data_IF_221973998667
#
_entry.id   IF_221973998667
#
_cell.length_a   1.000
_cell.length_b   1.000
_cell.length_c   1.000
_cell.angle_alpha   90.00
_cell.angle_beta   90.00
_cell.angle_gamma   90.00
#
_symmetry.space_group_name_H-M   'P 1'
#
loop_
_entity.id
_entity.type
_entity.pdbx_description
1 polymer ?
#
# COMPACT_ATOMS: atom_id res chain seq x y z
N UNK A 1 -38.21 -23.78 -5.88
CA UNK A 1 -38.20 -22.87 -4.76
C UNK A 1 -37.23 -22.50 -4.08
N UNK A 2 -36.96 -21.49 -3.67
CA UNK A 2 -35.53 -22.16 -3.33
C UNK A 2 -35.83 -21.10 -2.24
N UNK A 3 -35.74 -21.47 -0.65
CA UNK A 3 -36.30 -21.10 0.49
C UNK A 3 -35.32 -19.77 0.80
N UNK A 4 -36.22 -18.47 1.17
CA UNK A 4 -35.62 -17.29 1.35
C UNK A 4 -34.59 -17.61 2.97
N UNK A 5 -34.62 -18.31 3.93
CA UNK A 5 -34.17 -18.26 4.96
C UNK A 5 -32.93 -18.72 5.01
N UNK A 6 -32.30 -19.39 4.36
CA UNK A 6 -31.24 -20.25 4.47
C UNK A 6 -30.07 -18.66 4.98
N UNK A 7 -29.80 -19.18 6.44
CA UNK A 7 -29.08 -18.12 6.97
C UNK A 7 -27.20 -18.05 6.37
N UNK A 8 -26.91 -17.23 4.96
CA UNK A 8 -25.63 -17.40 4.70
C UNK A 8 -24.68 -16.70 6.09
N UNK A 9 -24.20 -17.64 6.10
CA UNK A 9 -22.73 -17.49 7.22
C UNK A 9 -21.70 -17.25 6.13
N UNK A 10 -21.25 -16.17 6.82
CA UNK A 10 -19.82 -15.46 6.04
C UNK A 10 -18.87 -16.04 6.99
N UNK A 11 -18.20 -17.41 5.81
CA UNK A 11 -17.03 -17.99 6.11
C UNK A 11 -15.75 -17.34 6.03
N UNK A 12 -15.54 -16.06 6.65
CA UNK A 12 -14.55 -15.15 6.78
C UNK A 12 -12.90 -16.09 6.95
N UNK A 13 -11.89 -16.41 6.08
CA UNK A 13 -11.10 -17.23 5.93
C UNK A 13 -9.99 -15.65 7.09
N UNK A 14 -9.45 -16.37 8.16
CA UNK A 14 -8.40 -15.13 8.13
C UNK A 14 -6.93 -15.30 7.13
N UNK A 15 -6.48 -14.11 7.34
CA UNK A 15 -4.84 -13.74 6.66
C UNK A 15 -3.95 -14.41 7.49
N UNK A 16 -2.83 -14.84 6.81
CA UNK A 16 -1.85 -15.33 7.75
C UNK A 16 -1.28 -14.58 8.33
N UNK A 17 -1.27 -14.31 9.59
CA UNK A 17 -0.21 -13.25 10.31
C UNK A 17 0.75 -13.67 11.67
N UNK A 18 1.25 -12.40 12.07
CA UNK A 18 2.53 -12.59 13.01
C UNK A 18 1.99 -11.78 13.63
N UNK A 19 2.40 -12.02 15.06
CA UNK A 19 2.30 -10.94 16.02
C UNK A 19 3.31 -9.79 16.33
N UNK A 20 3.52 -8.78 16.18
CA UNK A 20 4.52 -7.55 16.49
C UNK A 20 4.38 -6.81 17.72
N UNK A 21 5.17 -6.92 18.55
CA UNK A 21 5.50 -6.29 20.06
C UNK A 21 6.24 -4.80 19.83
N UNK A 22 5.24 -3.84 20.32
CA UNK A 22 6.57 -2.63 19.87
C UNK A 22 5.95 -2.05 20.99
N UNK A 23 7.14 -1.54 22.14
CA UNK A 23 7.18 -0.40 22.54
C UNK A 23 6.53 1.08 22.30
N UNK A 24 5.39 2.05 22.58
CA UNK A 24 5.07 2.93 22.09
C UNK A 24 4.65 3.75 23.00
N UNK A 25 5.64 5.26 23.23
CA UNK A 25 5.63 6.20 24.18
C UNK A 25 3.77 6.34 24.67
N UNK A 26 4.22 6.79 25.95
CA UNK A 26 2.18 7.14 26.60
C UNK A 26 1.51 7.97 25.61
N UNK A 27 2.38 9.39 25.53
CA UNK A 27 1.94 10.41 24.71
C UNK A 27 1.02 9.90 23.50
N UNK A 28 2.26 9.21 23.14
CA UNK A 28 1.89 8.74 21.69
C UNK A 28 0.79 7.31 21.31
N UNK A 29 0.43 6.82 22.47
CA UNK A 29 -0.87 6.16 22.52
C UNK A 29 -2.09 6.60 23.00
N UNK A 30 -2.13 8.15 23.75
CA UNK A 30 -2.83 9.03 24.13
C UNK A 30 -3.62 9.59 22.80
N UNK A 31 -2.36 9.88 21.87
CA UNK A 31 -2.65 10.59 20.30
C UNK A 31 -3.50 9.63 19.45
N UNK A 32 -3.00 8.40 19.65
CA UNK A 32 -4.00 7.23 19.12
C UNK A 32 -5.20 6.89 19.62
N UNK A 33 -5.56 7.35 21.12
CA UNK A 33 -6.88 6.86 21.28
C UNK A 33 -7.64 7.75 20.83
N UNK A 34 -6.95 8.87 20.93
CA UNK A 34 -8.34 10.59 20.63
C UNK A 34 -8.65 10.45 19.28
N UNK A 35 -7.29 10.10 18.22
CA UNK A 35 -7.48 9.76 16.75
C UNK A 35 -8.42 8.94 16.58
N UNK A 36 -8.58 7.61 16.81
CA UNK A 36 -9.29 6.31 16.86
C UNK A 36 -11.03 6.55 17.25
N UNK A 37 -10.98 7.54 18.49
CA UNK A 37 -12.10 7.91 19.07
C UNK A 37 -12.99 8.80 17.72
N UNK A 38 -12.28 10.36 17.20
CA UNK A 38 -12.89 10.59 16.67
C UNK A 38 -12.81 10.58 15.01
N UNK A 39 -12.60 9.09 14.65
CA UNK A 39 -12.81 8.42 13.22
C UNK A 39 -13.33 6.88 13.68
N UNK A 40 -14.22 7.09 14.66
CA UNK A 40 -14.78 6.19 15.50
C UNK A 40 -14.44 4.48 14.81
N UNK A 41 -12.93 4.34 15.28
CA UNK A 41 -12.55 2.84 15.42
C UNK A 41 -11.70 2.91 16.13
N UNK A 42 -11.28 1.35 16.19
CA UNK A 42 -10.43 1.02 17.43
C UNK A 42 -8.72 1.35 17.41
N UNK A 43 -8.41 1.62 18.34
CA UNK A 43 -7.14 2.01 18.57
C UNK A 43 -5.97 0.81 16.99
N UNK A 44 -6.54 -0.79 17.21
CA UNK A 44 -6.00 -2.00 16.37
C UNK A 44 -5.85 -1.62 14.97
N UNK A 45 -7.71 -0.90 14.78
CA UNK A 45 -8.24 -0.63 13.66
C UNK A 45 -7.25 0.58 12.87
N UNK A 46 -7.07 1.28 13.52
CA UNK A 46 -6.23 3.11 12.82
C UNK A 46 -4.63 2.44 12.77
N UNK A 47 -3.86 1.55 13.94
CA UNK A 47 -2.87 1.27 13.45
C UNK A 47 -2.46 0.50 12.18
N UNK A 48 -3.33 -0.71 12.12
CA UNK A 48 -3.66 -1.52 10.53
C UNK A 48 -3.98 -0.39 9.71
N UNK A 49 -4.30 1.11 9.39
CA UNK A 49 -4.57 1.48 8.26
C UNK A 49 -3.45 2.43 8.54
N UNK A 50 -3.11 2.79 9.30
CA UNK A 50 -2.02 3.93 9.41
C UNK A 50 -0.82 3.14 8.60
N UNK A 51 -0.49 2.00 9.38
CA UNK A 51 0.88 1.16 8.72
C UNK A 51 0.66 0.79 7.37
N UNK A 52 -0.66 0.09 6.84
CA UNK A 52 -0.67 0.11 5.57
C UNK A 52 -1.02 0.84 4.58
N UNK A 53 -1.44 2.81 4.88
CA UNK A 53 -1.28 3.22 4.12
C UNK A 53 -0.12 3.40 3.65
N UNK A 54 0.91 3.96 4.24
CA UNK A 54 2.47 4.35 4.28
C UNK A 54 3.31 3.44 3.53
N UNK A 55 2.69 2.19 4.18
CA UNK A 55 3.27 1.02 3.14
C UNK A 55 3.15 0.67 1.73
N UNK A 56 1.89 1.07 1.34
CA UNK A 56 1.40 0.61 0.53
C UNK A 56 1.90 1.87 -0.78
N UNK A 57 1.50 3.28 -0.14
CA UNK A 57 2.84 4.11 -1.04
C UNK A 57 4.30 4.28 -1.31
N UNK A 58 4.78 3.24 -0.24
CA UNK A 58 6.29 3.38 -0.23
C UNK A 58 6.78 1.95 -1.24
N UNK A 59 5.65 0.88 -1.36
CA UNK A 59 5.69 -0.26 -1.97
C UNK A 59 5.38 0.82 -3.17
N UNK A 60 4.15 1.15 -3.75
CA UNK A 60 4.45 1.54 -4.64
C UNK A 60 5.18 2.06 -5.42
N UNK A 61 6.24 3.23 -4.91
CA UNK A 61 7.06 4.09 -4.96
C UNK A 61 8.15 3.20 -5.98
N UNK A 62 8.63 2.22 -5.05
CA UNK A 62 9.85 1.41 -5.08
C UNK A 62 9.44 0.58 -6.60
N UNK A 63 8.48 0.17 -6.46
CA UNK A 63 7.36 -0.61 -7.55
C UNK A 63 7.22 0.33 -9.34
N UNK A 64 7.40 1.35 -9.34
CA UNK A 64 7.65 2.58 -9.99
C UNK A 64 9.42 2.68 -10.38
N UNK A 65 10.01 3.09 -9.92
CA UNK A 65 11.22 3.22 -9.98
C UNK A 65 12.01 1.75 -10.58
N UNK A 66 11.55 0.33 -10.01
CA UNK A 66 12.26 -0.86 -10.88
C UNK A 66 11.40 -1.10 -12.47
N UNK A 67 10.20 -0.15 -12.11
CA UNK A 67 9.03 0.12 -13.48
C UNK A 67 10.68 0.51 -14.76
N UNK A 68 11.03 1.75 -14.28
CA UNK A 68 11.77 2.83 -15.29
C UNK A 68 13.23 2.18 -15.26
N UNK A 69 13.45 1.59 -14.05
CA UNK A 69 14.87 1.30 -14.86
C UNK A 69 15.11 -0.30 -15.45
N UNK A 70 13.86 -0.58 -15.59
CA UNK A 70 13.75 -2.16 -16.67
C UNK A 70 13.57 -1.52 -17.68
N UNK A 71 12.67 -0.29 -17.93
CA UNK A 71 12.27 0.24 -18.89
C UNK A 71 13.38 0.90 -20.09
N UNK A 72 14.20 1.68 -18.89
CA UNK A 72 15.40 2.31 -19.46
C UNK A 72 16.34 0.90 -20.04
N UNK A 73 16.69 -0.01 -19.24
CA UNK A 73 17.09 -1.26 -20.15
C UNK A 73 17.21 -1.77 -21.26
N UNK A 74 15.65 -1.82 -21.38
CA UNK A 74 15.07 -2.54 -22.43
C UNK A 74 14.97 -1.31 -23.59
N UNK A 75 14.64 -0.01 -22.85
CA UNK A 75 14.93 1.13 -24.65
C UNK A 75 16.59 1.11 -24.99
N UNK A 76 17.70 0.58 -23.94
CA UNK A 76 19.03 0.68 -24.23
C UNK A 76 19.66 -0.34 -24.99
N UNK A 77 18.76 -1.34 -25.37
CA UNK A 77 18.68 -2.38 -26.53
C UNK A 77 18.62 -1.79 -28.48
N UNK A 78 17.76 -0.83 -28.22
CA UNK A 78 17.24 -0.25 -29.46
C UNK A 78 17.50 0.91 -29.87
N UNK A 79 17.71 1.82 -28.46
CA UNK A 79 18.15 3.21 -28.61
C UNK A 79 19.32 3.38 -27.89
N UNK A 80 20.45 4.04 -29.42
CA UNK A 80 21.55 4.31 -28.69
C UNK A 80 21.99 6.16 -27.98
N UNK A 81 20.77 6.31 -28.15
CA UNK A 81 20.80 8.13 -27.74
C UNK A 81 20.66 7.95 -26.44
N UNK A 82 20.90 8.35 -25.27
CA UNK A 82 20.70 8.89 -23.97
C UNK A 82 19.53 9.15 -23.88
N UNK A 83 19.69 10.89 -24.37
CA UNK A 83 19.26 12.20 -24.46
C UNK A 83 17.66 11.64 -24.82
N UNK A 84 17.40 10.55 -25.72
CA UNK A 84 16.08 9.66 -26.75
C UNK A 84 15.73 9.12 -25.28
N UNK A 85 16.43 7.97 -24.70
CA UNK A 85 15.64 7.21 -23.60
C UNK A 85 15.02 8.22 -22.59
N UNK A 86 16.03 9.21 -21.99
CA UNK A 86 15.50 9.86 -20.92
C UNK A 86 14.12 10.54 -20.85
N UNK A 87 13.96 11.00 -22.49
CA UNK A 87 12.93 12.07 -22.82
C UNK A 87 11.59 11.03 -22.79
N UNK A 88 11.74 9.68 -23.36
CA UNK A 88 10.74 8.73 -23.54
C UNK A 88 10.26 8.70 -21.71
N UNK A 89 11.51 8.11 -20.69
CA UNK A 89 10.93 8.12 -19.63
C UNK A 89 10.38 9.19 -18.87
N UNK A 90 10.66 10.27 -19.09
CA UNK A 90 9.97 11.43 -18.88
C UNK A 90 8.80 11.58 -19.32
N UNK A 91 8.53 11.29 -20.30
CA UNK A 91 6.99 10.93 -20.60
C UNK A 91 6.30 10.51 -20.15
N UNK A 92 6.27 8.99 -20.02
CA UNK A 92 6.01 7.79 -19.16
C UNK A 92 5.40 8.34 -17.48
N UNK A 93 6.56 9.05 -17.41
CA UNK A 93 6.42 9.71 -15.48
C UNK A 93 5.29 10.88 -15.88
N UNK A 94 4.88 11.27 -16.78
CA UNK A 94 4.39 12.33 -17.01
C UNK A 94 2.88 11.95 -16.84
N UNK A 95 2.74 11.02 -17.47
CA UNK A 95 1.14 10.04 -17.62
C UNK A 95 0.55 9.41 -16.38
N UNK A 96 0.81 9.29 -15.36
CA UNK A 96 0.85 8.20 -14.39
C UNK A 96 0.22 9.16 -12.91
#
# INVERSE_FOLDING_TARGET
MNNPNEDFTLKIKPRPSEIVSIKIPLDTLANLEMIAQNRNLSVESLIKFYIGKNLREDISQEFSEKLFNSTLKVLSKYISSESQREKIINEIKSQL
#
